data_IF_392342950725
#
_entry.id   IF_392342950725
#
_cell.length_a   1.000
_cell.length_b   1.000
_cell.length_c   1.000
_cell.angle_alpha   90.00
_cell.angle_beta   90.00
_cell.angle_gamma   90.00
#
_symmetry.space_group_name_H-M   'P 1'
#
loop_
_entity.id
_entity.type
_entity.pdbx_description
1 polymer ?
#
# COMPACT_ATOMS: atom_id res chain seq x y z
N UNK A 1 -7.81 1.86 24.33
CA UNK A 1 -6.33 1.77 23.94
C UNK A 1 -6.17 2.97 23.57
N UNK A 2 -4.86 3.83 23.63
CA UNK A 2 -4.61 5.31 23.34
C UNK A 2 -4.10 5.02 21.65
N UNK A 3 -4.14 5.24 20.50
CA UNK A 3 -3.77 4.58 19.47
C UNK A 3 -2.21 5.28 19.22
N UNK A 4 -1.27 4.13 18.92
CA UNK A 4 -0.07 4.30 18.58
C UNK A 4 0.27 5.70 17.72
N UNK A 5 1.22 6.42 18.85
CA UNK A 5 1.51 7.82 18.39
C UNK A 5 2.85 7.37 16.70
N UNK A 6 1.78 7.82 15.61
CA UNK A 6 2.83 7.81 14.22
C UNK A 6 3.74 8.76 14.39
N UNK A 7 5.04 8.23 14.51
CA UNK A 7 6.09 9.22 13.97
C UNK A 7 5.87 10.37 12.74
N UNK A 8 6.45 11.45 13.15
CA UNK A 8 6.26 12.81 11.77
C UNK A 8 6.50 11.84 10.33
N UNK A 9 7.72 11.68 10.50
CA UNK A 9 8.58 11.01 9.39
C UNK A 9 7.60 10.28 8.70
N UNK A 10 6.88 9.08 9.14
CA UNK A 10 5.97 8.21 8.48
C UNK A 10 4.39 8.85 8.22
N UNK A 11 4.09 9.84 8.63
CA UNK A 11 3.15 10.54 8.43
C UNK A 11 3.43 11.22 7.07
N UNK A 12 4.51 12.25 6.71
CA UNK A 12 4.92 12.63 6.01
C UNK A 12 5.06 11.62 4.39
N UNK A 13 5.10 10.36 4.51
CA UNK A 13 4.35 9.19 3.48
C UNK A 13 3.43 9.40 2.90
N UNK A 14 2.46 10.05 3.51
CA UNK A 14 1.23 10.46 3.12
C UNK A 14 0.83 11.28 2.04
N UNK A 15 1.93 12.31 2.51
CA UNK A 15 1.79 13.95 1.82
C UNK A 15 2.48 13.52 -0.15
N UNK A 16 3.22 12.07 0.40
CA UNK A 16 3.75 11.75 -1.00
C UNK A 16 3.54 10.85 -1.94
N UNK A 17 4.14 10.30 -2.70
CA UNK A 17 3.88 8.94 -3.51
C UNK A 17 4.89 7.82 -2.65
N UNK A 18 4.90 7.97 -1.74
CA UNK A 18 5.80 6.66 -0.80
C UNK A 18 4.68 5.46 -0.19
N UNK A 19 5.99 4.47 -0.13
CA UNK A 19 5.14 3.34 0.36
C UNK A 19 4.36 3.50 1.69
N UNK A 20 3.66 3.14 2.50
CA UNK A 20 3.57 3.29 3.91
C UNK A 20 4.27 2.23 4.38
N UNK A 21 4.69 2.60 5.95
CA UNK A 21 4.90 2.15 6.74
C UNK A 21 3.97 0.66 7.21
N UNK A 22 4.81 -0.27 8.07
CA UNK A 22 4.06 -1.01 9.25
C UNK A 22 3.42 -0.37 10.03
N UNK A 23 3.74 0.82 11.00
CA UNK A 23 3.18 1.74 11.46
C UNK A 23 1.97 2.63 11.06
N UNK A 24 1.85 2.97 10.02
CA UNK A 24 0.68 3.23 9.51
C UNK A 24 0.13 2.39 9.07
N UNK A 25 0.68 1.19 8.72
CA UNK A 25 -0.79 0.19 8.48
C UNK A 25 -1.72 -0.36 9.93
N UNK A 26 -0.46 -0.61 10.90
CA UNK A 26 -0.88 -1.08 12.28
C UNK A 26 -1.98 -0.11 13.27
N UNK A 27 -1.46 1.62 13.20
CA UNK A 27 -1.88 2.04 13.84
C UNK A 27 -3.36 2.45 13.20
N UNK A 28 -3.49 2.70 12.05
CA UNK A 28 -4.97 2.54 11.58
C UNK A 28 -5.57 1.38 11.70
N UNK A 29 -5.29 0.21 11.69
CA UNK A 29 -6.50 -1.21 12.27
C UNK A 29 -6.26 -1.07 13.76
N UNK A 30 -5.68 -0.07 14.36
CA UNK A 30 -6.11 0.24 15.65
C UNK A 30 -6.84 1.29 15.80
N UNK A 31 -6.98 1.88 15.43
CA UNK A 31 -8.06 3.15 15.32
C UNK A 31 -9.75 2.59 14.88
N UNK A 32 -8.90 1.59 13.70
CA UNK A 32 -11.07 1.09 13.22
C UNK A 32 -10.96 0.00 13.92
N UNK A 33 -10.14 -0.47 15.15
CA UNK A 33 -10.93 -1.38 16.18
C UNK A 33 -11.34 -0.50 17.39
N UNK A 34 -11.27 0.79 17.23
CA UNK A 34 -11.60 1.33 18.64
C UNK A 34 -13.37 2.20 17.71
N UNK A 35 -13.12 2.20 16.26
CA UNK A 35 -13.93 2.42 15.21
C UNK A 35 -15.38 1.20 15.49
N UNK A 36 -14.95 0.44 15.27
CA UNK A 36 -15.86 -0.66 14.87
C UNK A 36 -17.04 -0.63 16.57
N UNK A 37 -15.99 -0.53 18.11
CA UNK A 37 -16.58 -0.05 19.00
C UNK A 37 -17.65 0.69 19.20
N UNK A 38 -17.38 1.66 18.93
CA UNK A 38 -17.89 3.46 19.08
C UNK A 38 -19.49 3.10 17.57
N UNK A 39 -19.58 2.78 17.05
CA UNK A 39 -20.39 2.59 15.86
C UNK A 39 -21.02 1.18 15.88
N UNK A 40 -20.84 0.19 16.90
CA UNK A 40 -21.24 -0.86 17.39
C UNK A 40 -21.51 -1.78 15.73
N UNK A 41 -20.55 -1.34 14.91
CA UNK A 41 -20.02 -2.59 13.74
C UNK A 41 -19.83 -3.84 13.84
N UNK A 42 -19.79 -4.71 13.33
CA UNK A 42 -19.62 -5.97 13.21
C UNK A 42 -18.13 -6.25 13.87
N UNK A 43 -18.14 -7.29 15.09
CA UNK A 43 -16.98 -7.31 15.86
C UNK A 43 -15.80 -8.23 15.02
N UNK A 44 -14.42 -7.69 14.73
CA UNK A 44 -13.53 -7.71 14.62
C UNK A 44 -11.99 -8.03 15.53
N UNK A 45 -10.92 -8.81 14.97
CA UNK A 45 -10.43 -8.31 15.68
C UNK A 45 -9.37 -8.35 14.31
N UNK A 46 -7.79 -8.11 14.77
CA UNK A 46 -6.78 -8.07 13.78
C UNK A 46 -5.44 -8.54 14.44
N UNK A 47 -4.52 -8.67 13.65
CA UNK A 47 -3.05 -9.80 13.72
C UNK A 47 -1.92 -8.62 13.62
N UNK A 48 -1.30 -8.35 13.97
CA UNK A 48 -0.26 -7.21 13.78
C UNK A 48 0.80 -7.26 12.43
N UNK A 49 0.78 -6.94 11.45
CA UNK A 49 1.13 -6.94 10.48
C UNK A 49 3.23 -7.50 10.92
N UNK A 50 3.55 -7.58 12.31
CA UNK A 50 5.11 -7.33 12.27
C UNK A 50 4.81 -8.79 12.25
N UNK A 51 3.85 -9.57 12.92
CA UNK A 51 2.94 -10.95 12.58
C UNK A 51 4.63 -11.76 11.04
N UNK A 52 4.51 -11.19 10.06
CA UNK A 52 5.02 -11.38 9.32
C UNK A 52 6.76 -11.11 9.08
N UNK A 53 7.25 -10.10 9.84
CA UNK A 53 8.76 -9.88 10.24
C UNK A 53 8.83 -11.15 11.01
N UNK A 54 8.54 -11.68 12.15
CA UNK A 54 8.78 -12.67 13.13
C UNK A 54 8.42 -14.03 12.81
N UNK A 55 7.90 -14.06 11.77
CA UNK A 55 7.42 -15.25 11.06
C UNK A 55 8.76 -15.27 9.97
N UNK A 56 9.05 -14.65 9.53
CA UNK A 56 10.25 -14.55 8.62
C UNK A 56 12.07 -14.76 9.27
N UNK A 57 11.93 -14.28 10.51
CA UNK A 57 13.20 -13.77 11.45
C UNK A 57 13.37 -14.97 12.19
N UNK A 58 12.00 -15.88 12.93
CA UNK A 58 12.28 -16.00 14.43
C UNK A 58 11.17 -17.48 13.90
N UNK A 59 10.70 -17.71 12.95
CA UNK A 59 10.35 -18.82 12.26
C UNK A 59 8.85 -19.27 13.18
N UNK A 60 7.85 -19.88 12.51
CA UNK A 60 6.37 -20.36 13.20
C UNK A 60 5.92 -20.39 14.49
N UNK A 61 7.06 -20.71 15.55
CA UNK A 61 6.69 -20.85 16.56
C UNK A 61 6.55 -19.64 17.47
N UNK A 62 7.14 -18.72 17.02
CA UNK A 62 7.32 -17.34 17.10
C UNK A 62 6.32 -16.78 16.84
N UNK A 63 6.09 -16.18 15.43
CA UNK A 63 4.74 -16.17 14.83
C UNK A 63 3.25 -16.41 15.67
N UNK A 64 3.31 -17.50 15.67
CA UNK A 64 2.19 -18.61 16.62
C UNK A 64 1.93 -17.59 17.54
N UNK A 65 2.89 -17.06 18.65
CA UNK A 65 2.53 -16.39 19.70
C UNK A 65 1.80 -14.76 19.43
N UNK A 66 2.50 -14.05 18.17
CA UNK A 66 1.64 -13.14 18.25
C UNK A 66 0.58 -12.87 17.27
N UNK A 67 0.41 -14.46 16.60
CA UNK A 67 -1.25 -14.11 15.78
C UNK A 67 -2.08 -14.95 17.15
N UNK A 68 -1.46 -15.70 18.04
CA UNK A 68 -2.59 -15.65 19.18
C UNK A 68 -2.82 -14.77 20.18
N UNK A 69 -2.44 -12.93 19.81
CA UNK A 69 -2.82 -11.93 20.49
C UNK A 69 -4.05 -11.98 19.84
N UNK A 70 -4.78 -12.17 18.85
CA UNK A 70 -5.76 -11.59 18.27
C UNK A 70 -6.88 -12.99 19.01
N UNK A 71 -8.35 -12.13 18.64
CA UNK A 71 -9.59 -12.54 19.83
C UNK A 71 -10.51 -13.25 18.63
N UNK A 72 -10.69 -14.71 19.49
CA UNK A 72 -11.56 -15.65 18.26
C UNK A 72 -12.89 -15.56 18.74
N UNK A 73 -13.71 -14.53 19.54
CA UNK A 73 -15.28 -14.38 19.92
C UNK A 73 -14.92 -13.06 19.11
N UNK A 74 -14.97 -12.66 17.29
CA UNK A 74 -15.17 -11.97 16.46
C UNK A 74 -15.92 -12.30 15.14
N UNK A 75 -16.44 -12.34 14.29
CA UNK A 75 -16.80 -12.09 12.93
C UNK A 75 -15.79 -12.95 12.13
N UNK A 76 -15.01 -12.19 12.37
CA UNK A 76 -13.48 -12.17 11.36
C UNK A 76 -12.22 -11.71 11.73
N UNK A 77 -11.08 -12.07 11.19
CA UNK A 77 -10.01 -11.80 11.62
C UNK A 77 -9.21 -10.55 10.41
N UNK A 78 -8.78 -9.34 10.65
CA UNK A 78 -8.13 -9.16 9.61
C UNK A 78 -6.65 -8.85 9.53
N UNK A 79 -5.50 -9.73 8.51
CA UNK A 79 -4.51 -9.73 8.99
C UNK A 79 -3.53 -9.23 7.81
N UNK A 80 -3.47 -7.77 7.65
CA UNK A 80 -2.01 -7.21 6.73
C UNK A 80 -1.00 -7.77 6.80
N UNK A 81 -0.86 -8.11 5.47
CA UNK A 81 0.16 -9.39 4.91
C UNK A 81 1.44 -8.19 4.20
N UNK A 82 2.59 -8.25 4.65
CA UNK A 82 3.73 -7.58 3.87
C UNK A 82 4.50 -8.54 3.16
N UNK A 83 4.30 -8.65 1.92
CA UNK A 83 5.25 -10.07 1.35
C UNK A 83 6.42 -8.76 1.21
N UNK A 84 7.77 -9.71 1.58
CA UNK A 84 9.16 -8.59 1.79
C UNK A 84 9.59 -8.86 0.57
N UNK A 85 9.54 -9.98 -0.46
CA UNK A 85 10.35 -10.21 -1.54
C UNK A 85 9.92 -9.04 -2.82
N UNK A 86 8.37 -8.87 -2.81
CA UNK A 86 7.81 -7.60 -3.69
C UNK A 86 7.39 -6.83 -2.98
N UNK A 87 7.90 -6.65 -1.70
CA UNK A 87 7.68 -5.10 -1.06
C UNK A 87 6.63 -4.91 -0.86
N UNK A 88 5.64 -5.40 -1.17
CA UNK A 88 3.60 -5.23 -1.35
C UNK A 88 2.79 -5.51 -0.31
N UNK A 89 1.95 -4.94 -0.08
CA UNK A 89 1.06 -5.12 1.12
C UNK A 89 -0.50 -5.83 0.53
N UNK A 90 -0.66 -6.71 1.07
CA UNK A 90 -1.77 -6.95 0.86
C UNK A 90 -2.69 -7.41 1.77
N UNK A 91 -4.02 -7.61 1.87
CA UNK A 91 -5.05 -8.21 3.45
C UNK A 91 -5.62 -9.38 2.93
N UNK A 92 -5.51 -10.44 4.10
CA UNK A 92 -6.50 -11.45 4.25
C UNK A 92 -7.28 -11.14 5.04
N UNK A 93 -8.98 -11.61 5.23
CA UNK A 93 -10.13 -11.39 5.54
C UNK A 93 -10.19 -13.05 6.25
N UNK A 94 -10.18 -13.73 7.42
CA UNK A 94 -10.59 -14.63 8.11
C UNK A 94 -11.52 -14.74 8.39
N UNK A 95 -12.96 -15.21 7.89
CA UNK A 95 -13.72 -15.20 8.01
C UNK A 95 -14.90 -16.31 8.80
N UNK A 96 -14.76 -16.18 10.40
CA UNK A 96 -14.83 -17.87 11.29
C UNK A 96 -15.89 -18.24 11.02
N UNK A 97 -16.69 -17.74 10.66
CA UNK A 97 -18.71 -18.39 10.83
C UNK A 97 -18.34 -19.16 9.21
N UNK A 98 -17.75 -18.47 7.83
CA UNK A 98 -17.99 -18.90 6.98
C UNK A 98 -16.70 -19.69 6.45
N UNK A 99 -15.94 -19.71 7.49
CA UNK A 99 -15.24 -20.65 6.97
C UNK A 99 -14.00 -20.93 5.74
N UNK A 100 -13.68 -19.45 5.39
CA UNK A 100 -13.01 -19.03 4.47
C UNK A 100 -11.89 -17.86 4.90
N UNK A 101 -11.28 -18.28 3.77
CA UNK A 101 -10.29 -16.81 3.78
C UNK A 101 -10.26 -15.63 2.47
N UNK A 102 -10.69 -14.47 2.54
CA UNK A 102 -10.39 -13.78 1.42
C UNK A 102 -9.50 -13.17 1.24
N UNK A 103 -8.69 -12.80 -0.26
CA UNK A 103 -7.17 -12.14 -0.11
C UNK A 103 -7.63 -11.15 -1.33
N UNK A 104 -7.40 -10.02 -0.36
CA UNK A 104 -7.50 -8.72 -1.59
C UNK A 104 -6.12 -8.38 -1.79
N UNK A 105 -5.62 -8.45 -2.84
CA UNK A 105 -4.68 -8.08 -3.69
C UNK A 105 -4.61 -6.67 -4.75
N UNK A 106 -4.11 -5.81 -4.36
CA UNK A 106 -4.25 -4.37 -5.51
C UNK A 106 -4.06 -4.33 -6.80
N UNK A 107 -2.58 -5.35 -6.49
CA UNK A 107 -1.78 -5.59 -7.85
C UNK A 107 -1.97 -7.13 -8.60
N UNK A 108 -2.52 -7.90 -8.25
CA UNK A 108 -2.95 -9.31 -8.37
C UNK A 108 -1.50 -10.19 -8.26
N UNK A 109 -0.80 -9.53 -7.00
CA UNK A 109 0.44 -10.31 -7.13
C UNK A 109 0.45 -11.41 -5.89
N UNK A 110 -1.05 -12.24 -5.69
CA UNK A 110 -1.41 -13.42 -4.67
C UNK A 110 -0.27 -14.17 -5.21
N UNK A 111 0.40 -15.10 -3.80
CA UNK A 111 1.04 -16.04 -3.91
C UNK A 111 0.19 -16.92 -2.51
N UNK A 112 -0.06 -18.57 -3.20
CA UNK A 112 -0.54 -19.39 -2.35
C UNK A 112 -0.20 -20.09 -1.72
N UNK A 113 1.88 -19.52 -1.53
CA UNK A 113 2.66 -20.20 -0.64
C UNK A 113 2.30 -19.11 0.87
N UNK A 114 2.08 -17.97 0.81
CA UNK A 114 1.87 -16.82 1.66
C UNK A 114 0.28 -17.10 1.95
N UNK A 115 -0.82 -18.05 1.55
CA UNK A 115 -1.89 -18.25 2.20
C UNK A 115 -2.22 -19.20 2.84
N UNK A 116 -0.88 -20.49 2.22
CA UNK A 116 -0.75 -21.73 2.95
C UNK A 116 -0.31 -21.06 5.11
N UNK A 117 1.20 -20.49 4.87
CA UNK A 117 1.68 -19.94 5.99
C UNK A 117 0.51 -19.82 6.91
N UNK A 118 -0.24 -18.37 6.51
CA UNK A 118 -1.51 -18.09 6.84
C UNK A 118 -2.50 -18.87 7.67
N UNK A 119 -2.78 -20.05 6.99
CA UNK A 119 -3.32 -21.32 7.06
C UNK A 119 -3.29 -22.01 8.60
N UNK A 120 -1.74 -22.25 8.48
CA UNK A 120 -1.13 -22.83 9.37
C UNK A 120 -0.78 -22.01 10.54
N UNK A 121 -0.38 -20.66 10.79
CA UNK A 121 -0.40 -19.98 12.11
C UNK A 121 -2.32 -20.04 12.34
N UNK A 122 -2.96 -19.71 11.33
CA UNK A 122 -4.77 -19.55 11.90
C UNK A 122 -4.82 -21.13 12.29
N UNK A 123 -4.78 -22.13 11.83
CA UNK A 123 -5.22 -23.22 12.35
C UNK A 123 -4.58 -23.79 13.81
N UNK A 124 -3.34 -23.76 13.53
CA UNK A 124 -2.57 -23.40 15.49
C UNK A 124 -3.38 -22.52 16.23
N UNK A 125 -3.42 -21.43 15.94
CA UNK A 125 -4.60 -20.34 16.90
C UNK A 125 -5.70 -20.93 16.95
N UNK A 126 -6.46 -21.39 16.08
CA UNK A 126 -8.14 -21.72 16.28
C UNK A 126 -8.04 -23.08 17.17
N UNK A 127 -6.84 -24.16 17.05
CA UNK A 127 -6.85 -25.11 17.66
C UNK A 127 -7.93 -25.90 16.86
N UNK A 128 -7.43 -25.72 14.95
CA UNK A 128 -8.74 -26.83 13.67
C UNK A 128 -7.88 -26.48 12.76
N UNK A 129 -7.57 -27.60 12.44
CA UNK A 129 -6.71 -28.55 11.45
C UNK A 129 -7.31 -28.18 10.01
N UNK A 130 -9.18 -28.04 10.11
CA UNK A 130 -9.67 -27.76 9.23
C UNK A 130 -9.13 -26.42 8.35
N UNK A 131 -8.89 -25.57 8.94
CA UNK A 131 -8.43 -24.49 8.08
C UNK A 131 -7.19 -24.68 7.46
N UNK A 132 -6.65 -25.16 7.28
CA UNK A 132 -5.62 -25.66 5.96
C UNK A 132 -6.92 -25.75 4.73
N UNK A 133 -7.94 -26.73 4.85
CA UNK A 133 -9.08 -26.47 3.73
C UNK A 133 -9.55 -26.35 3.60
N UNK A 134 -9.86 -24.69 4.39
CA UNK A 134 -10.74 -22.93 3.88
C UNK A 134 -10.54 -22.79 2.52
N UNK A 135 -11.44 -22.32 1.96
CA UNK A 135 -11.45 -22.01 0.55
C UNK A 135 -10.65 -20.95 0.50
N UNK A 136 -9.61 -19.92 -0.49
CA UNK A 136 -8.93 -19.21 -0.55
C UNK A 136 -9.69 -18.26 -1.47
N UNK A 137 -10.29 -17.38 -1.49
CA UNK A 137 -11.16 -16.32 -2.94
C UNK A 137 -10.23 -15.21 -2.72
N UNK A 138 -9.36 -14.67 -4.02
CA UNK A 138 -8.84 -13.92 -4.01
C UNK A 138 -9.40 -12.89 -4.85
N UNK A 139 -9.16 -11.61 -4.43
CA UNK A 139 -10.07 -10.34 -4.51
C UNK A 139 -8.78 -9.34 -5.34
N UNK A 140 -9.14 -8.56 -6.73
CA UNK A 140 -8.30 -7.62 -6.88
C UNK A 140 -8.87 -5.97 -7.49
N UNK A 141 -10.08 -5.80 -7.28
CA UNK A 141 -10.47 -4.34 -7.16
C UNK A 141 -11.69 -4.54 -5.95
N UNK A 142 -10.97 -2.82 -6.08
CA UNK A 142 -10.38 -1.99 -7.21
C UNK A 142 -9.06 -2.06 -7.15
N UNK A 143 -8.53 -2.20 -8.53
CA UNK A 143 -6.92 -2.09 -8.61
C UNK A 143 -6.20 -0.89 -8.44
N UNK A 144 -4.89 -1.42 -7.73
CA UNK A 144 -4.28 -0.16 -7.57
C UNK A 144 -3.65 -0.24 -9.45
N UNK A 145 -2.99 1.62 -9.79
CA UNK A 145 -2.56 1.81 -11.06
C UNK A 145 -1.09 2.01 -11.05
N UNK A 146 -0.57 1.96 -9.45
CA UNK A 146 0.92 2.92 -8.84
C UNK A 146 1.47 1.41 -7.99
N UNK A 147 2.39 2.14 -8.21
CA UNK A 147 3.31 0.92 -6.84
C UNK A 147 3.80 1.80 -5.75
N UNK A 148 3.16 2.68 -4.71
CA UNK A 148 2.88 2.86 -3.75
C UNK A 148 1.81 2.77 -2.83
N UNK A 149 0.75 3.10 -3.22
CA UNK A 149 -0.71 2.52 -2.52
C UNK A 149 -1.38 1.70 -2.29
N UNK A 150 0.16 0.37 -2.33
CA UNK A 150 -0.60 -0.76 -1.89
C UNK A 150 -0.99 -1.24 0.01
N UNK A 151 -0.38 -0.72 0.79
CA UNK A 151 -0.73 -0.40 2.36
C UNK A 151 -1.90 0.80 2.13
N UNK A 152 -1.86 2.13 1.46
CA UNK A 152 -3.40 2.32 1.56
C UNK A 152 -4.47 1.78 0.95
N UNK A 153 -4.39 0.97 0.10
CA UNK A 153 -5.91 0.02 -0.21
C UNK A 153 -6.19 -0.68 0.45
N UNK A 154 -5.28 -1.77 1.49
CA UNK A 154 -5.12 -2.39 2.64
C UNK A 154 -6.08 -2.21 3.30
N UNK A 155 -5.84 -0.68 3.86
CA UNK A 155 -6.77 0.54 4.73
C UNK A 155 -7.87 0.92 4.48
N UNK A 156 -7.75 0.65 3.85
CA UNK A 156 -9.53 1.08 2.89
C UNK A 156 -10.57 -0.04 2.37
N UNK A 157 -9.62 -1.16 1.82
CA UNK A 157 -10.14 -2.81 2.57
C UNK A 157 -10.20 -2.84 3.62
N UNK A 158 -9.89 -2.95 4.64
CA UNK A 158 -9.67 -3.50 6.17
C UNK A 158 -11.34 -2.43 6.30
N UNK A 159 -11.30 -0.89 6.31
CA UNK A 159 -12.38 0.06 6.46
C UNK A 159 -13.87 -0.39 6.02
N UNK A 160 -13.75 -1.20 4.53
CA UNK A 160 -14.99 -1.85 4.13
C UNK A 160 -15.38 -3.34 4.24
N UNK A 161 -14.22 -4.10 4.66
CA UNK A 161 -14.93 -5.14 5.40
C UNK A 161 -15.38 -4.90 6.58
N UNK A 162 -15.46 -3.81 7.68
CA UNK A 162 -15.70 -3.31 9.11
C UNK A 162 -16.91 -2.70 8.85
N UNK A 163 -16.69 -1.55 7.65
CA UNK A 163 -18.09 -0.37 7.75
C UNK A 163 -18.39 -0.52 6.51
N UNK A 164 -19.56 -0.94 5.85
CA UNK A 164 -20.06 -1.49 4.56
C UNK A 164 -20.66 0.21 4.09
N UNK A 165 -20.70 0.73 4.93
CA UNK A 165 -21.32 2.23 4.39
C UNK A 165 -19.82 3.12 3.61
N UNK A 166 -18.52 2.43 4.21
CA UNK A 166 -17.68 3.28 3.33
C UNK A 166 -17.64 2.46 2.08
N UNK A 167 -17.86 3.74 0.67
CA UNK A 167 -18.05 3.05 -0.58
C UNK A 167 -16.45 2.75 -1.02
N UNK A 168 -15.79 1.36 -0.96
CA UNK A 168 -14.32 1.52 -1.60
C UNK A 168 -14.28 0.60 -2.98
N UNK A 169 -15.70 1.53 -3.77
CA UNK A 169 -15.11 0.96 -4.85
C UNK A 169 -14.71 2.11 -6.15
N UNK A 170 -14.32 1.72 -7.02
CA UNK A 170 -13.79 3.06 -7.87
C UNK A 170 -12.57 3.94 -7.25
N UNK A 171 -11.32 3.48 -7.14
CA UNK A 171 -10.19 4.16 -6.72
C UNK A 171 -9.26 4.99 -8.00
N UNK A 172 -9.68 6.00 -8.58
CA UNK A 172 -9.07 6.28 -10.01
C UNK A 172 -7.74 7.55 -9.21
N UNK A 173 -7.82 8.35 -8.17
CA UNK A 173 -6.80 8.84 -7.22
C UNK A 173 -6.56 8.81 -5.98
N UNK A 174 -5.28 8.41 -5.46
CA UNK A 174 -5.42 7.88 -4.61
C UNK A 174 -4.91 9.44 -3.24
N UNK A 175 -5.02 10.58 -3.82
CA UNK A 175 -5.05 11.67 -3.15
C UNK A 175 -6.01 11.78 -1.65
N UNK A 176 -7.14 11.70 -2.33
CA UNK A 176 -8.22 12.07 -0.81
C UNK A 176 -8.31 10.68 0.26
N UNK A 177 -7.36 9.96 -0.45
CA UNK A 177 -7.71 8.22 0.53
C UNK A 177 -6.82 8.77 1.67
N UNK A 178 -5.30 9.06 0.86
CA UNK A 178 -4.10 9.02 1.54
C UNK A 178 -4.20 10.50 2.71
N UNK A 179 -4.80 11.63 2.14
CA UNK A 179 -5.54 12.82 3.24
C UNK A 179 -6.22 11.87 4.27
N UNK A 180 -7.38 11.63 3.86
CA UNK A 180 -7.72 10.48 4.73
C UNK A 180 -7.55 9.78 5.78
N UNK A 181 -6.28 8.88 5.43
CA UNK A 181 -5.93 8.26 6.29
C UNK A 181 -4.82 8.93 7.56
N UNK A 182 -3.97 9.98 6.68
CA UNK A 182 -3.53 10.86 7.10
C UNK A 182 -4.39 11.34 8.69
N UNK A 183 -5.41 11.95 8.49
CA UNK A 183 -6.36 12.72 8.76
C UNK A 183 -6.87 11.58 10.32
N UNK A 184 -7.10 10.73 9.77
CA UNK A 184 -7.83 9.53 10.95
C UNK A 184 -6.42 9.23 11.59
N UNK A 185 -4.89 9.27 11.38
CA UNK A 185 -4.29 8.62 12.47
C UNK A 185 -3.60 9.90 13.24
N UNK A 186 -3.89 11.42 12.98
CA UNK A 186 -3.74 12.47 13.12
C UNK A 186 -4.96 12.59 15.12
N UNK A 187 -6.16 12.41 14.30
CA UNK A 187 -7.44 12.81 15.22
C UNK A 187 -7.44 11.65 15.96
N UNK A 188 -7.01 10.40 15.34
CA UNK A 188 -7.75 8.92 15.97
C UNK A 188 -8.85 8.17 16.02
N UNK A 189 -9.57 9.29 15.10
CA UNK A 189 -11.02 8.89 15.19
C UNK A 189 -11.07 8.80 13.14
N UNK A 190 -12.10 7.54 12.70
CA UNK A 190 -12.49 7.89 11.44
C UNK A 190 -13.58 8.57 11.08
N UNK A 191 -14.08 9.70 10.62
CA UNK A 191 -14.93 10.77 10.48
C UNK A 191 -14.86 9.95 8.93
N UNK A 192 -16.65 9.51 8.79
CA UNK A 192 -16.97 9.81 7.41
C UNK A 192 -17.45 10.39 6.68
N UNK A 193 -17.39 11.94 7.15
CA UNK A 193 -17.58 13.01 6.24
C UNK A 193 -16.89 13.91 5.43
N UNK A 194 -15.46 13.50 5.32
CA UNK A 194 -14.70 13.67 4.23
C UNK A 194 -15.38 13.78 2.84
N UNK A 195 -15.50 15.34 2.67
CA UNK A 195 -16.26 15.46 1.47
C UNK A 195 -15.63 14.65 -0.08
N UNK A 196 -16.06 14.03 -0.88
CA UNK A 196 -15.78 13.28 -2.08
C UNK A 196 -16.07 15.05 -3.33
N UNK A 197 -15.16 15.73 -2.58
CA UNK A 197 -14.77 16.58 -3.97
C UNK A 197 -14.24 15.89 -4.95
N UNK A 198 -15.34 16.15 -6.06
CA UNK A 198 -14.62 15.93 -7.67
C UNK A 198 -13.43 16.17 -7.62
N UNK A 199 -12.36 14.94 -8.03
CA UNK A 199 -10.95 15.64 -8.16
C UNK A 199 -11.00 16.12 -9.61
N UNK A 200 -11.01 18.21 -9.40
CA UNK A 200 -10.82 18.99 -10.54
C UNK A 200 -9.27 18.90 -10.86
N UNK A 201 -9.16 17.69 -11.62
CA UNK A 201 -7.70 17.69 -12.70
C UNK A 201 -6.43 17.75 -12.09
N UNK A 202 -5.04 17.61 -12.47
CA UNK A 202 -4.71 16.18 -13.15
C UNK A 202 -3.98 15.20 -12.68
N UNK A 203 -3.83 13.97 -12.73
CA UNK A 203 -2.53 13.48 -12.11
C UNK A 203 -1.62 14.21 -12.04
N UNK A 204 -1.50 13.69 -9.99
CA UNK A 204 -0.46 14.10 -9.28
C UNK A 204 0.30 13.96 -10.12
N UNK A 205 1.64 15.08 -9.82
CA UNK A 205 2.59 15.47 -10.10
C UNK A 205 3.70 14.68 -10.13
N UNK A 206 4.40 13.88 -10.38
CA UNK A 206 5.87 12.74 -9.82
C UNK A 206 7.15 13.41 -9.41
N UNK A 207 7.47 13.07 -8.36
CA UNK A 207 8.43 13.91 -8.02
C UNK A 207 10.01 13.20 -8.42
N UNK A 208 10.65 13.97 -8.86
CA UNK A 208 12.30 13.36 -9.27
C UNK A 208 13.41 14.08 -8.36
N UNK A 209 13.84 12.87 -7.68
CA UNK A 209 14.78 13.23 -6.59
C UNK A 209 16.40 13.21 -7.15
N UNK A 210 17.04 14.07 -7.33
CA UNK A 210 18.57 13.80 -7.62
C UNK A 210 19.70 14.82 -6.73
N UNK A 211 20.67 14.14 -6.66
CA UNK A 211 21.30 14.51 -5.33
C UNK A 211 20.62 15.53 -4.34
N UNK A 212 19.90 15.12 -3.92
CA UNK A 212 19.17 15.90 -2.36
C UNK A 212 18.69 16.67 -2.85
N UNK A 213 18.40 16.82 -4.22
CA UNK A 213 17.21 18.25 -4.63
C UNK A 213 15.96 16.89 -5.19
N UNK A 214 14.57 17.72 -4.48
CA UNK A 214 13.51 17.58 -5.39
C UNK A 214 13.05 18.18 -6.37
N UNK A 215 12.40 17.78 -7.87
CA UNK A 215 11.53 18.36 -8.62
C UNK A 215 10.65 17.91 -8.67
N UNK A 216 9.17 19.19 -8.81
CA UNK A 216 8.43 18.18 -9.60
C UNK A 216 8.31 18.77 -11.58
N UNK A 217 7.55 17.32 -11.46
CA UNK A 217 7.38 17.75 -12.70
C UNK A 217 6.64 19.00 -13.32
N UNK A 218 5.55 19.32 -12.49
CA UNK A 218 5.30 20.66 -13.34
C UNK A 218 5.86 21.92 -13.16
N UNK A 219 7.10 21.43 -12.69
CA UNK A 219 8.41 22.53 -12.67
C UNK A 219 9.04 22.78 -14.06
N UNK A 220 8.77 21.94 -14.96
CA UNK A 220 9.35 21.25 -16.01
C UNK A 220 8.34 21.80 -17.08
N UNK A 221 8.61 23.07 -18.28
CA UNK A 221 8.26 23.79 -19.02
C UNK A 221 7.22 22.48 -19.74
N UNK A 222 5.39 22.95 -19.85
CA UNK A 222 4.73 21.99 -20.44
C UNK A 222 5.37 22.01 -22.25
N UNK A 223 5.55 23.36 -22.79
CA UNK A 223 6.07 22.77 -24.19
C UNK A 223 7.34 22.16 -23.98
N UNK A 224 8.21 21.88 -23.30
CA UNK A 224 8.92 20.47 -23.37
C UNK A 224 9.06 19.71 -22.65
N UNK A 225 7.85 19.03 -22.00
CA UNK A 225 6.86 17.93 -22.42
C UNK A 225 6.46 17.37 -23.85
N UNK A 226 5.89 18.43 -24.73
CA UNK A 226 5.96 17.73 -26.33
C UNK A 226 6.76 17.95 -26.71
N UNK A 227 7.85 17.86 -26.53
CA UNK A 227 9.47 17.18 -27.22
C UNK A 227 9.62 16.05 -26.67
N UNK A 228 9.05 15.83 -25.31
CA UNK A 228 8.97 14.15 -24.63
C UNK A 228 8.47 13.56 -25.38
N UNK A 229 7.36 14.15 -25.98
CA UNK A 229 5.99 12.86 -27.11
C UNK A 229 7.11 12.09 -28.39
N UNK A 230 8.15 12.37 -28.26
CA UNK A 230 9.46 12.23 -29.30
C UNK A 230 9.88 10.57 -28.74
N UNK A 231 9.58 10.51 -27.37
CA UNK A 231 10.05 9.60 -26.43
C UNK A 231 9.67 8.35 -25.55
N UNK A 232 9.89 7.13 -25.86
CA UNK A 232 9.21 6.38 -25.47
C UNK A 232 9.95 5.50 -23.92
N UNK A 233 9.34 6.04 -22.61
CA UNK A 233 9.99 6.02 -21.74
C UNK A 233 9.37 4.31 -21.30
N UNK A 234 10.72 3.73 -20.89
CA UNK A 234 10.48 2.31 -20.40
C UNK A 234 11.01 2.37 -19.03
N UNK A 235 10.24 2.39 -17.77
CA UNK A 235 10.42 2.51 -16.85
C UNK A 235 10.84 1.04 -16.09
N UNK A 236 12.15 0.47 -15.84
CA UNK A 236 12.18 -0.63 -15.09
C UNK A 236 12.57 0.76 -13.50
N UNK A 237 12.48 0.21 -12.53
CA UNK A 237 12.62 1.16 -11.59
C UNK A 237 14.12 0.13 -10.73
N UNK A 238 14.69 0.42 -10.90
CA UNK A 238 15.95 -0.37 -9.65
C UNK A 238 15.95 0.64 -8.84
N UNK A 239 15.81 1.13 -7.69
CA UNK A 239 16.15 1.87 -6.98
C UNK A 239 17.71 2.69 -7.08
N UNK A 240 16.91 3.89 -7.35
CA UNK A 240 17.54 5.30 -7.77
C UNK A 240 18.90 5.76 -6.54
N UNK A 241 19.66 4.48 -6.14
CA UNK A 241 20.91 4.81 -5.58
C UNK A 241 21.91 4.38 -6.23
N UNK A 242 22.36 5.33 -7.09
CA UNK A 242 23.36 5.76 -7.81
C UNK A 242 23.53 4.99 -9.27
N UNK A 243 22.85 6.04 -9.92
CA UNK A 243 23.30 6.03 -11.45
C UNK A 243 24.31 5.86 -11.68
N UNK A 244 25.72 4.24 -11.95
CA UNK A 244 26.64 4.74 -12.19
C UNK A 244 26.89 3.96 -13.88
N UNK A 245 26.10 4.17 -14.60
CA UNK A 245 25.85 3.90 -16.11
C UNK A 245 24.96 4.62 -16.87
N UNK A 246 25.36 4.91 -18.09
CA UNK A 246 24.51 5.39 -18.83
C UNK A 246 23.55 4.76 -19.20
N UNK A 247 22.12 5.83 -19.22
CA UNK A 247 21.01 5.22 -19.56
C UNK A 247 20.26 5.24 -21.01
N UNK A 248 19.92 4.36 -21.60
CA UNK A 248 19.52 4.11 -22.95
C UNK A 248 18.05 5.11 -23.08
N UNK A 249 17.50 6.15 -23.95
CA UNK A 249 16.13 6.41 -24.18
C UNK A 249 16.22 5.84 -25.69
N UNK A 250 14.80 4.98 -26.16
CA UNK A 250 14.46 5.25 -27.34
C UNK A 250 13.56 5.77 -27.77
N UNK A 251 13.78 6.32 -28.61
CA UNK A 251 13.44 6.98 -29.55
C UNK A 251 11.46 6.95 -30.10
N UNK A 252 10.72 7.69 -30.52
CA UNK A 252 9.50 6.76 -31.62
C UNK A 252 10.14 6.57 -32.66
N UNK A 253 11.21 7.09 -33.49
CA UNK A 253 11.90 6.35 -34.78
C UNK A 253 12.43 5.54 -34.63
N UNK A 254 12.61 4.60 -33.49
CA UNK A 254 13.63 3.21 -33.36
C UNK A 254 15.00 4.04 -32.85
N UNK A 255 15.22 4.80 -32.72
CA UNK A 255 17.00 5.25 -32.56
C UNK A 255 17.16 5.47 -31.38
N UNK A 256 18.57 5.60 -30.77
CA UNK A 256 18.44 5.06 -29.08
C UNK A 256 19.83 6.33 -28.71
N UNK A 257 19.30 6.97 -27.71
CA UNK A 257 19.97 8.20 -27.29
C UNK A 257 20.35 7.36 -25.78
N UNK A 258 22.29 7.56 -25.79
CA UNK A 258 22.68 7.00 -24.40
C UNK A 258 23.15 8.52 -23.61
N UNK A 259 22.52 8.39 -22.67
CA UNK A 259 22.73 9.69 -21.68
C UNK A 259 24.07 9.22 -20.50
N UNK A 260 25.07 9.96 -20.59
CA UNK A 260 26.36 9.34 -19.21
C UNK A 260 25.65 9.96 -17.84
N UNK A 261 26.14 9.65 -17.21
CA UNK A 261 25.68 9.72 -15.43
C UNK A 261 25.72 11.25 -15.66
N UNK A 262 26.85 11.86 -15.96
CA UNK A 262 27.51 13.39 -15.88
C UNK A 262 26.10 14.04 -16.55
N UNK A 263 25.93 14.18 -18.01
CA UNK A 263 25.22 14.67 -18.98
C UNK A 263 23.41 14.84 -18.36
N UNK A 264 23.25 14.15 -17.86
CA UNK A 264 21.61 14.22 -17.21
C UNK A 264 21.08 15.66 -16.72
N UNK A 265 22.30 16.37 -16.13
CA UNK A 265 22.10 17.88 -15.66
C UNK A 265 21.58 18.68 -16.61
N UNK A 266 22.65 18.59 -18.16
CA UNK A 266 22.61 19.40 -19.24
C UNK A 266 21.80 18.50 -19.98
N UNK A 267 21.19 17.43 -19.83
CA UNK A 267 20.00 16.93 -20.39
C UNK A 267 18.62 17.52 -19.83
N UNK A 268 18.45 17.57 -18.91
CA UNK A 268 17.26 17.90 -17.87
C UNK A 268 17.46 20.19 -18.10
N UNK A 269 18.73 20.29 -18.48
CA UNK A 269 18.71 21.97 -18.95
C UNK A 269 18.01 22.13 -20.17
N UNK A 270 18.61 21.25 -21.04
CA UNK A 270 18.41 21.33 -22.52
C UNK A 270 17.04 21.61 -22.55
N UNK A 271 16.29 20.68 -21.93
CA UNK A 271 14.03 20.35 -22.08
C UNK A 271 14.12 21.71 -21.17
N UNK A 272 14.57 22.42 -19.92
CA UNK A 272 14.48 23.36 -20.12
C UNK A 272 14.03 24.82 -20.35
N UNK A 273 15.19 25.12 -21.51
CA UNK A 273 15.38 25.83 -22.10
C UNK A 273 14.92 25.77 -24.03
N UNK A 274 14.48 24.41 -24.51
CA UNK A 274 13.58 24.39 -25.44
C UNK A 274 12.01 24.22 -25.33
#
# INVERSE_FOLDING_TARGET
MKPLRVPEEDLTSLNAPLKVSDRIVNSFFHILLCHSVNFALPPFSFVDSLVWSVFREKGFSAASKVFALARKNVDFVLVPFFDFSAEHWSLAILELRSQRITWYDSLGLFNSLNAHHLKALAAYWLQDSSVVSWPVQVETEPRQKNAVDCGVFVCLRALSAVDSSYNFESKECMLQERQFLKEVLLEGIINPLLPSDPCLDPCFDPLITFRDQVFHLSDINPDSLSALHKFSLNWHTRSVRKIRHPFRLRLKDDSKISIKPGEIFDFLNLIKHE
#
